data_IF_683487816806
#
_entry.id   IF_683487816806
#
_cell.length_a   1.000
_cell.length_b   1.000
_cell.length_c   1.000
_cell.angle_alpha   90.00
_cell.angle_beta   90.00
_cell.angle_gamma   90.00
#
_symmetry.space_group_name_H-M   'P 1'
#
loop_
_entity.id
_entity.type
_entity.pdbx_description
1 polymer ?
#
# COMPACT_ATOMS: atom_id res chain seq x y z
N UNK A 1 -18.81 11.83 30.49
CA UNK A 1 -18.66 11.03 29.24
C UNK A 1 -17.14 12.29 29.23
N UNK A 2 -16.09 11.85 28.99
CA UNK A 2 -14.79 12.48 28.82
C UNK A 2 -14.64 12.37 27.17
N UNK A 3 -14.92 13.63 26.35
CA UNK A 3 -14.69 14.05 25.34
C UNK A 3 -13.04 13.65 25.16
N UNK A 4 -12.64 12.89 24.49
CA UNK A 4 -10.94 12.14 24.00
C UNK A 4 -10.65 13.07 22.95
N UNK A 5 -10.14 13.72 23.07
CA UNK A 5 -9.90 15.01 22.15
C UNK A 5 -8.39 14.44 22.04
N UNK A 6 -8.35 13.83 20.69
CA UNK A 6 -7.32 12.70 19.75
C UNK A 6 -6.18 14.32 19.58
N UNK A 7 -6.65 15.45 18.88
CA UNK A 7 -5.51 16.03 18.45
C UNK A 7 -4.52 16.97 19.82
N UNK A 8 -4.88 16.11 21.00
CA UNK A 8 -4.20 16.78 22.14
C UNK A 8 -2.98 15.06 22.18
N UNK A 9 -2.91 14.30 21.79
CA UNK A 9 -2.07 13.13 21.72
C UNK A 9 -0.73 13.55 21.48
N UNK A 10 0.19 13.40 21.40
CA UNK A 10 1.47 13.24 20.98
C UNK A 10 1.94 12.34 19.69
N UNK A 11 2.49 12.84 18.99
CA UNK A 11 2.36 13.37 17.39
C UNK A 11 2.78 11.15 17.17
N UNK A 12 3.68 10.89 17.87
CA UNK A 12 3.66 9.26 18.36
C UNK A 12 2.95 8.07 18.06
N UNK A 13 2.07 8.46 19.11
CA UNK A 13 1.11 7.83 19.81
C UNK A 13 -0.13 8.23 18.91
N UNK A 14 -0.26 9.51 18.15
CA UNK A 14 -1.53 9.32 17.20
C UNK A 14 -0.93 8.57 15.67
N UNK A 15 0.28 8.90 15.19
CA UNK A 15 0.83 7.77 14.40
C UNK A 15 0.47 6.35 14.26
N UNK A 16 0.94 5.98 15.59
CA UNK A 16 0.57 4.51 15.86
C UNK A 16 -0.88 4.21 15.79
N UNK A 17 -1.95 5.13 15.95
CA UNK A 17 -2.96 5.01 16.10
C UNK A 17 -4.00 5.17 14.50
N UNK A 18 -3.40 5.76 13.72
CA UNK A 18 -3.32 6.14 12.41
C UNK A 18 -2.71 4.75 11.48
N UNK A 19 -1.99 4.32 11.78
CA UNK A 19 -1.58 3.14 11.18
C UNK A 19 -2.30 2.00 11.60
N UNK A 20 -3.19 1.65 12.75
CA UNK A 20 -3.66 1.02 13.44
C UNK A 20 -5.28 1.12 12.00
N UNK A 21 -5.54 2.51 12.21
CA UNK A 21 -6.53 2.84 11.10
C UNK A 21 -6.11 2.08 9.84
N UNK A 22 -5.28 2.40 9.15
CA UNK A 22 -4.66 2.05 7.71
C UNK A 22 -4.62 0.82 7.33
N UNK A 23 -4.50 -0.09 8.91
CA UNK A 23 -4.80 -1.51 9.12
C UNK A 23 -5.85 -2.15 8.69
N UNK A 24 -6.60 -1.75 9.68
CA UNK A 24 -8.09 -2.13 9.74
C UNK A 24 -8.88 -1.87 8.42
N UNK A 25 -8.80 -0.62 7.72
CA UNK A 25 -9.59 0.11 6.70
C UNK A 25 -8.57 0.11 5.12
N UNK A 26 -7.68 -0.78 5.87
CA UNK A 26 -7.21 -0.27 4.07
C UNK A 26 -6.07 0.63 3.44
N UNK A 27 -5.31 0.95 2.66
CA UNK A 27 -4.51 1.79 1.99
C UNK A 27 -5.52 2.98 1.63
N UNK A 28 -7.14 3.18 1.41
CA UNK A 28 -7.58 3.90 1.08
C UNK A 28 -8.25 4.60 2.26
N UNK A 29 -7.64 4.19 3.50
CA UNK A 29 -7.87 5.52 4.60
C UNK A 29 -6.89 6.50 4.88
N UNK A 30 -5.82 6.24 4.39
CA UNK A 30 -5.03 6.76 4.17
C UNK A 30 -5.10 8.56 3.60
N UNK A 31 -6.43 8.63 2.65
CA UNK A 31 -6.75 9.84 1.69
C UNK A 31 -8.09 10.43 3.11
N UNK A 32 -8.92 9.24 3.62
CA UNK A 32 -9.84 9.79 4.18
C UNK A 32 -9.21 10.32 5.42
N UNK A 33 -8.12 9.87 6.06
CA UNK A 33 -7.64 10.61 7.08
C UNK A 33 -6.47 11.85 7.02
N UNK A 34 -6.29 12.10 5.58
CA UNK A 34 -5.86 13.25 5.14
C UNK A 34 -7.10 14.46 5.00
N UNK A 35 -7.78 13.94 4.77
CA UNK A 35 -9.14 14.83 4.42
C UNK A 35 -9.48 15.34 6.33
N UNK A 36 -9.75 14.56 7.01
CA UNK A 36 -9.92 14.74 8.34
C UNK A 36 -9.88 16.26 8.96
N UNK A 37 -8.16 16.88 9.01
CA UNK A 37 -7.79 17.64 9.87
C UNK A 37 -6.29 18.03 9.33
N UNK A 38 -6.10 18.93 9.63
CA UNK A 38 -4.48 19.74 9.12
C UNK A 38 -3.17 18.39 9.77
N UNK A 39 -3.47 18.02 11.04
CA UNK A 39 -2.76 17.30 11.91
C UNK A 39 -2.48 16.31 10.91
N UNK A 40 -3.74 15.53 10.78
CA UNK A 40 -3.29 14.39 10.09
C UNK A 40 -3.28 13.95 9.21
N UNK A 41 -3.22 14.98 8.08
CA UNK A 41 -2.61 15.35 7.12
C UNK A 41 -1.06 15.28 6.74
N UNK A 42 -0.68 16.19 7.84
CA UNK A 42 0.50 16.38 8.04
C UNK A 42 1.54 14.95 8.40
N UNK A 43 0.84 13.91 9.17
CA UNK A 43 1.31 12.46 9.42
C UNK A 43 0.88 11.92 8.17
N UNK A 44 -0.09 11.49 7.54
CA UNK A 44 -0.46 10.87 6.63
C UNK A 44 0.85 10.90 5.48
N UNK A 45 0.72 11.82 5.38
CA UNK A 45 1.25 12.17 4.00
C UNK A 45 2.93 12.31 4.33
N UNK A 46 3.32 11.91 5.26
CA UNK A 46 4.88 11.87 5.44
C UNK A 46 5.27 10.20 5.03
N UNK A 47 6.64 9.81 4.08
CA UNK A 47 7.09 9.26 3.47
C UNK A 47 7.08 7.74 4.71
N UNK A 48 7.77 8.20 5.77
CA UNK A 48 7.76 7.66 7.03
C UNK A 48 6.84 7.05 7.66
N UNK A 49 5.47 7.09 7.74
CA UNK A 49 4.21 6.90 7.77
C UNK A 49 3.64 6.24 6.71
N UNK A 50 3.94 6.18 5.71
CA UNK A 50 3.49 5.24 4.36
C UNK A 50 3.80 4.18 4.54
N UNK A 51 5.49 4.09 4.64
CA UNK A 51 5.86 2.50 4.61
C UNK A 51 5.87 2.01 5.84
N UNK A 52 5.39 2.20 7.28
CA UNK A 52 5.64 2.29 8.63
C UNK A 52 3.88 1.31 8.05
N UNK A 53 2.82 2.07 7.37
CA UNK A 53 1.74 1.59 7.00
C UNK A 53 1.77 -0.35 6.33
N UNK A 54 2.61 0.48 5.56
CA UNK A 54 2.86 -0.60 4.53
C UNK A 54 3.75 -2.00 5.13
N UNK A 55 4.81 -1.74 5.40
CA UNK A 55 5.26 -3.14 6.30
C UNK A 55 4.72 -3.60 7.39
N UNK A 56 4.18 -2.40 7.85
CA UNK A 56 2.93 -3.28 8.58
C UNK A 56 1.86 -4.31 8.45
N UNK A 57 1.36 -3.53 7.39
CA UNK A 57 0.42 -4.61 6.73
C UNK A 57 1.14 -6.21 6.18
N UNK A 58 2.43 -5.94 5.51
CA UNK A 58 2.99 -7.02 4.91
C UNK A 58 3.17 -8.27 6.30
N UNK A 59 3.40 -7.37 7.19
CA UNK A 59 3.68 -8.26 8.27
C UNK A 59 2.74 -8.61 9.40
N UNK A 60 1.65 -8.19 8.86
CA UNK A 60 0.62 -8.88 9.28
C UNK A 60 -0.42 -9.95 8.08
N UNK A 61 0.33 -10.17 6.68
CA UNK A 61 -0.10 -11.44 6.05
C UNK A 61 0.78 -12.09 5.86
N UNK A 62 2.06 -11.99 6.26
CA UNK A 62 3.24 -13.25 5.79
C UNK A 62 3.87 -13.54 7.12
N UNK A 63 4.03 -14.49 7.29
CA UNK A 63 5.04 -14.98 8.36
C UNK A 63 6.46 -15.44 7.43
N UNK A 64 7.18 -14.28 7.54
CA UNK A 64 8.71 -14.35 7.15
C UNK A 64 9.71 -14.88 7.49
N UNK A 65 9.30 -15.66 8.68
CA UNK A 65 10.25 -16.31 9.63
C UNK A 65 10.14 -18.06 8.73
N UNK A 66 9.15 -18.48 7.74
CA UNK A 66 8.99 -19.53 7.03
C UNK A 66 9.48 -19.39 5.32
N UNK A 67 9.92 -17.99 5.40
CA UNK A 67 10.84 -17.84 3.94
C UNK A 67 12.40 -17.98 4.10
N UNK A 68 12.84 -17.99 2.70
CA UNK A 68 14.58 -17.81 2.91
C UNK A 68 14.77 -16.31 2.69
N UNK A 69 16.06 -16.38 3.22
CA UNK A 69 16.38 -14.74 3.65
C UNK A 69 16.29 -14.06 1.79
N UNK A 70 16.71 -14.96 1.03
CA UNK A 70 16.13 -14.47 -0.83
C UNK A 70 15.18 -13.96 -0.70
N UNK A 71 14.17 -14.84 -0.29
CA UNK A 71 12.39 -14.87 -0.45
C UNK A 71 12.21 -13.18 -0.14
N UNK A 72 12.11 -13.10 1.51
CA UNK A 72 12.16 -11.62 2.23
C UNK A 72 12.88 -10.72 1.65
N UNK A 73 14.20 -10.38 1.17
CA UNK A 73 14.74 -9.57 0.66
C UNK A 73 14.32 -9.12 -0.88
N UNK A 74 13.52 -10.16 -1.63
CA UNK A 74 12.69 -9.82 -3.05
C UNK A 74 11.43 -9.30 -2.75
N UNK A 75 10.68 -9.61 -1.57
CA UNK A 75 9.54 -9.32 -1.80
C UNK A 75 9.31 -8.14 -0.49
N UNK A 76 9.89 -8.11 0.61
CA UNK A 76 9.72 -7.05 1.74
C UNK A 76 10.47 -5.56 1.62
N UNK A 77 9.85 -5.38 0.51
CA UNK A 77 10.32 -3.74 0.01
C UNK A 77 9.46 -2.97 -0.07
N UNK A 78 9.91 -1.31 -0.16
CA UNK A 78 8.86 -0.60 -0.04
C UNK A 78 7.90 0.02 -1.32
N UNK A 79 7.17 0.23 -1.50
CA UNK A 79 6.31 0.49 -2.80
C UNK A 79 6.81 1.28 -3.75
N UNK A 80 6.71 1.78 -4.68
CA UNK A 80 6.95 3.34 -5.29
C UNK A 80 5.31 3.74 -5.96
N UNK A 81 5.34 5.40 -6.38
CA UNK A 81 4.24 5.44 -6.46
C UNK A 81 4.59 5.54 -8.05
N UNK A 82 3.92 5.29 -9.03
CA UNK A 82 3.95 4.73 -10.72
C UNK A 82 2.93 5.56 -11.14
N UNK A 83 2.76 5.93 -12.34
CA UNK A 83 2.24 7.08 -13.06
C UNK A 83 1.85 6.04 -14.18
N UNK A 84 0.43 5.38 -14.37
CA UNK A 84 -0.18 4.58 -15.22
C UNK A 84 -0.53 5.84 -16.88
N UNK A 85 -0.40 4.88 -18.00
CA UNK A 85 -0.52 5.71 -19.13
C UNK A 85 -1.62 6.74 -19.30
N UNK A 86 -2.40 6.02 -18.16
CA UNK A 86 -3.91 7.26 -18.17
C UNK A 86 -4.19 8.21 -17.02
N UNK A 87 -3.03 8.61 -17.11
CA UNK A 87 -2.42 9.62 -15.77
C UNK A 87 -2.86 9.56 -14.81
N UNK A 88 -3.19 7.73 -13.94
CA UNK A 88 -3.50 7.50 -13.10
C UNK A 88 -2.58 7.20 -12.17
N UNK A 89 -2.24 7.47 -10.85
CA UNK A 89 -1.23 7.36 -9.98
C UNK A 89 -1.29 5.72 -9.25
N UNK A 90 -0.50 5.11 -9.00
CA UNK A 90 -0.55 3.81 -8.52
C UNK A 90 0.76 3.21 -7.46
N UNK A 91 0.23 2.52 -6.49
CA UNK A 91 0.92 1.97 -5.87
C UNK A 91 1.65 0.36 -6.72
N UNK A 92 3.13 0.90 -7.44
CA UNK A 92 4.34 -0.03 -7.93
C UNK A 92 4.64 -0.86 -6.95
N UNK A 93 4.37 -1.82 -6.89
CA UNK A 93 4.90 -2.88 -5.59
C UNK A 93 6.09 -3.84 -6.38
N UNK A 94 6.63 -3.50 -7.41
CA UNK A 94 7.66 -4.46 -8.45
C UNK A 94 7.11 -6.17 -8.22
N UNK A 95 7.95 -7.16 -8.32
CA UNK A 95 7.58 -8.41 -7.73
C UNK A 95 6.58 -8.00 -6.38
N UNK A 96 5.64 -8.43 -6.40
CA UNK A 96 4.95 -7.44 -4.98
C UNK A 96 3.55 -8.56 -5.45
N UNK A 97 3.23 -8.50 -3.91
CA UNK A 97 2.24 -8.79 -3.03
C UNK A 97 1.02 -7.64 -3.93
N UNK A 98 0.07 -8.64 -4.16
CA UNK A 98 -1.36 -8.16 -4.24
C UNK A 98 -2.78 -7.97 -2.64
N UNK A 99 -2.63 -7.01 -2.94
CA UNK A 99 -4.30 -7.22 -1.53
C UNK A 99 -4.39 -5.67 -1.73
N UNK A 100 -5.57 -5.14 -0.83
CA UNK A 100 -5.79 -3.78 -0.46
C UNK A 100 -5.54 -3.18 0.59
N UNK A 101 -4.22 -3.53 1.08
CA UNK A 101 -3.23 -3.16 2.13
C UNK A 101 -4.22 -3.26 3.55
N UNK A 102 -5.11 -3.92 4.00
CA UNK A 102 -6.05 -4.79 4.78
C UNK A 102 -6.09 -5.46 5.77
N UNK A 103 -5.80 -5.82 7.39
CA UNK A 103 -4.82 -6.33 7.94
C UNK A 103 -5.26 -7.61 7.60
N UNK A 104 -4.51 -9.19 7.06
CA UNK A 104 -5.08 -10.56 6.83
C UNK A 104 -5.47 -10.86 5.67
N UNK A 105 -5.66 -10.07 4.82
CA UNK A 105 -6.51 -9.38 3.32
C UNK A 105 -4.92 -9.34 2.34
N UNK A 106 -4.23 -10.97 1.77
CA UNK A 106 -3.74 -11.13 0.56
C UNK A 106 -4.15 -11.78 -0.45
N UNK A 107 -3.89 -11.25 -1.31
CA UNK A 107 -4.42 -11.76 -2.62
C UNK A 107 -3.56 -12.95 -3.46
N UNK A 108 -2.52 -12.39 -2.99
CA UNK A 108 -1.21 -13.24 -3.80
C UNK A 108 0.01 -12.67 -4.04
N UNK A 109 1.14 -13.82 -4.20
CA UNK A 109 2.14 -13.30 -4.45
C UNK A 109 2.41 -13.73 -5.86
N UNK A 110 3.40 -12.93 -6.24
CA UNK A 110 3.40 -12.68 -8.17
C UNK A 110 5.42 -12.96 -7.69
N UNK A 111 5.77 -13.44 -8.80
CA UNK A 111 6.80 -13.51 -9.28
C UNK A 111 7.21 -12.46 -10.26
N UNK A 112 6.20 -11.84 -10.78
CA UNK A 112 6.15 -10.94 -12.30
C UNK A 112 5.01 -9.86 -12.05
N UNK A 113 5.49 -8.70 -12.36
CA UNK A 113 4.10 -7.81 -12.89
C UNK A 113 3.21 -8.04 -13.76
N UNK A 114 2.46 -8.47 -13.55
CA UNK A 114 1.86 -8.99 -14.98
C UNK A 114 1.84 -7.68 -16.10
N UNK A 115 1.22 -6.74 -15.10
CA UNK A 115 1.34 -5.50 -16.48
C UNK A 115 2.15 -4.17 -16.32
N UNK A 116 2.98 -4.48 -16.39
CA UNK A 116 4.08 -3.15 -16.00
C UNK A 116 3.91 -2.04 -16.44
N UNK A 117 3.81 -0.89 -15.80
CA UNK A 117 3.89 0.83 -15.92
C UNK A 117 1.89 0.67 -15.59
N UNK A 118 1.40 -0.03 -15.32
CA UNK A 118 -0.46 -0.16 -15.44
C UNK A 118 -0.75 -0.27 -14.18
N UNK A 119 -1.80 0.96 -13.87
CA UNK A 119 -2.68 -0.02 -12.66
C UNK A 119 -3.90 -0.19 -12.35
N UNK A 120 -3.96 -1.18 -13.41
CA UNK A 120 -4.81 -2.38 -13.55
C UNK A 120 -4.90 -3.28 -15.35
N UNK A 121 -4.75 -4.67 -14.65
CA UNK A 121 -5.44 -4.75 -16.00
C UNK A 121 -5.71 -4.64 -17.20
N UNK A 122 -6.86 -3.93 -16.73
CA UNK A 122 -7.97 -2.92 -17.75
C UNK A 122 -7.28 -2.16 -18.40
N UNK A 123 -6.40 -1.65 -17.46
CA UNK A 123 -5.69 -0.14 -18.30
C UNK A 123 -4.44 -1.35 -19.56
N UNK A 124 -4.02 -2.05 -18.90
CA UNK A 124 -2.96 -2.39 -19.82
C UNK A 124 -3.62 -3.25 -21.14
N UNK A 125 -4.65 -3.73 -21.05
CA UNK A 125 -5.46 -4.45 -22.18
C UNK A 125 -6.11 -3.24 -23.23
N UNK A 126 -6.64 -2.15 -22.56
CA UNK A 126 -6.98 -1.08 -23.42
C UNK A 126 -6.02 -0.25 -24.48
N UNK A 127 -5.03 -0.47 -23.41
CA UNK A 127 -3.53 -0.04 -24.72
C UNK A 127 -3.05 -0.91 -25.50
N UNK A 128 -3.72 -2.26 -25.58
CA UNK A 128 -3.56 -3.15 -26.53
C UNK A 128 -2.02 -4.17 -25.96
N UNK A 129 -2.09 -4.37 -24.58
CA UNK A 129 -1.01 -4.95 -23.66
C UNK A 129 -0.75 -6.75 -24.62
N UNK A 130 -1.97 -7.30 -25.39
CA UNK A 130 -1.75 -8.16 -25.90
C UNK A 130 -1.57 -8.24 -27.42
N UNK A 131 -1.45 -7.22 -28.12
CA UNK A 131 -1.22 -7.01 -29.11
C UNK A 131 -0.99 -8.22 -30.17
N UNK A 132 -1.77 -9.09 -30.54
CA UNK A 132 -1.64 -9.86 -31.83
C UNK A 132 0.38 -9.99 -31.80
N UNK A 133 0.90 -11.70 -31.27
CA UNK A 133 1.38 -12.65 -31.85
C UNK A 133 0.05 -13.01 -33.55
N UNK A 134 0.00 -12.11 -34.36
CA UNK A 134 -0.40 -13.08 -35.41
C UNK A 134 1.09 -13.03 -36.32
N UNK A 135 0.82 -14.65 -36.15
CA UNK A 135 1.62 -15.50 -36.98
C UNK A 135 3.29 -15.45 -37.78
#
# INVERSE_FOLDING_TARGET
MFMFDFLKLPNDILQSILVFVVLEDSCSAILRLALTCQKFNNIVSQEHFQQEAHFSWLDSVVNWKRYSKRHYQMYRMPYTISRCSRLQLYKDCGAGYQGNGQRGVLFGFYSSDDHPGYCSWDCFMDDGGLGTDKE
#
